data_IF_170112119051
#
_entry.id   IF_170112119051
#
_cell.length_a   1.000
_cell.length_b   1.000
_cell.length_c   1.000
_cell.angle_alpha   90.00
_cell.angle_beta   90.00
_cell.angle_gamma   90.00
#
_symmetry.space_group_name_H-M   'P 1'
#
loop_
_entity.id
_entity.type
_entity.pdbx_description
1 polymer ?
#
# COMPACT_ATOMS: atom_id res chain seq x y z
N UNK A 1 -22.28 0.93 15.16
CA UNK A 1 -21.50 -0.05 14.41
C UNK A 1 -21.20 0.63 13.26
N UNK A 2 -19.45 0.47 13.24
CA UNK A 2 -18.85 0.61 11.59
C UNK A 2 -19.65 0.20 10.54
N UNK A 3 -20.24 1.00 9.66
CA UNK A 3 -20.57 0.05 8.11
C UNK A 3 -19.58 -0.95 7.96
N UNK A 4 -18.24 -0.32 7.59
CA UNK A 4 -17.11 -1.50 7.28
C UNK A 4 -17.09 -2.53 8.00
N UNK A 5 -17.26 -2.51 9.24
CA UNK A 5 -17.21 -4.07 10.04
C UNK A 5 -18.53 -4.99 9.72
N UNK A 6 -19.92 -4.48 8.69
CA UNK A 6 -20.34 -4.89 8.29
C UNK A 6 -20.17 -5.82 6.75
N UNK A 7 -19.79 -4.98 5.86
CA UNK A 7 -19.16 -5.56 4.86
C UNK A 7 -18.30 -6.28 5.23
N UNK A 8 -17.32 -6.57 5.87
CA UNK A 8 -16.39 -7.42 6.81
C UNK A 8 -16.76 -8.51 7.19
N UNK A 9 -17.62 -8.74 7.89
CA UNK A 9 -18.77 -9.59 7.88
C UNK A 9 -19.24 -10.40 7.11
N UNK A 10 -19.72 -9.58 5.88
CA UNK A 10 -20.18 -10.54 5.00
C UNK A 10 -19.12 -11.49 4.24
N UNK A 11 -17.95 -10.41 3.81
CA UNK A 11 -16.48 -11.03 3.21
C UNK A 11 -16.23 -12.68 4.18
N UNK A 12 -16.03 -12.36 5.13
CA UNK A 12 -16.02 -13.54 6.24
C UNK A 12 -16.90 -15.03 5.84
N UNK A 13 -17.85 -14.28 5.92
CA UNK A 13 -19.04 -15.27 5.70
C UNK A 13 -18.67 -16.03 3.87
N UNK A 14 -18.43 -15.20 3.12
CA UNK A 14 -18.56 -15.92 1.60
C UNK A 14 -17.07 -16.04 1.82
N UNK A 15 -16.11 -16.05 2.18
CA UNK A 15 -14.56 -16.84 2.00
C UNK A 15 -14.68 -18.35 2.81
N UNK A 16 -15.63 -18.81 4.01
CA UNK A 16 -16.26 -19.71 4.69
C UNK A 16 -17.01 -20.22 3.44
N UNK A 17 -17.64 -20.08 2.78
CA UNK A 17 -18.27 -21.00 1.57
C UNK A 17 -17.66 -21.08 0.54
N UNK A 18 -16.38 -20.07 0.03
CA UNK A 18 -15.18 -20.21 -0.83
C UNK A 18 -14.23 -21.73 -0.33
N UNK A 19 -14.02 -21.90 0.89
CA UNK A 19 -13.26 -22.43 1.57
C UNK A 19 -13.89 -23.89 1.61
N UNK A 20 -15.01 -24.10 1.72
CA UNK A 20 -15.56 -25.14 1.83
C UNK A 20 -15.85 -25.89 0.30
N UNK A 21 -15.89 -25.01 -0.69
CA UNK A 21 -15.84 -25.39 -2.26
C UNK A 21 -14.56 -26.16 -2.08
N UNK A 22 -13.22 -25.37 -1.38
CA UNK A 22 -12.19 -26.00 -1.94
C UNK A 22 -11.94 -27.77 -0.73
N UNK A 23 -12.97 -28.20 0.05
CA UNK A 23 -12.69 -29.57 0.54
C UNK A 23 -13.27 -30.31 -0.39
N UNK A 24 -13.90 -29.62 -1.62
CA UNK A 24 -14.51 -30.64 -2.22
C UNK A 24 -13.50 -30.76 -3.76
N UNK A 25 -13.19 -30.01 -4.18
CA UNK A 25 -12.29 -29.67 -5.25
C UNK A 25 -10.62 -28.70 -5.20
N UNK A 26 -10.12 -29.49 -4.99
CA UNK A 26 -8.44 -28.95 -4.69
C UNK A 26 -8.12 -28.26 -5.28
N UNK A 27 -7.50 -26.75 -4.88
CA UNK A 27 -7.80 -25.44 -5.65
C UNK A 27 -5.80 -25.84 -6.14
N UNK A 28 -5.89 -26.19 -7.24
CA UNK A 28 -4.68 -26.32 -8.22
C UNK A 28 -4.63 -25.30 -9.07
N UNK A 29 -3.52 -25.31 -10.24
CA UNK A 29 -3.82 -24.46 -11.80
C UNK A 29 -4.52 -25.92 -12.29
N UNK A 30 -4.53 -26.88 -12.05
CA UNK A 30 -5.91 -27.82 -13.23
C UNK A 30 -7.00 -27.71 -13.09
N UNK A 31 -7.67 -27.02 -11.68
CA UNK A 31 -8.62 -27.01 -10.97
C UNK A 31 -9.33 -26.18 -11.26
N UNK A 32 -8.74 -24.85 -11.80
CA UNK A 32 -8.99 -23.35 -11.66
C UNK A 32 -10.33 -23.16 -13.17
N UNK A 33 -10.40 -23.95 -13.90
CA UNK A 33 -11.78 -23.77 -14.39
C UNK A 33 -13.00 -25.00 -14.25
N UNK A 34 -12.73 -25.62 -12.87
CA UNK A 34 -13.87 -26.01 -12.98
C UNK A 34 -14.58 -25.47 -12.14
N UNK A 35 -15.94 -25.87 -12.94
CA UNK A 35 -17.22 -24.98 -13.04
C UNK A 35 -18.70 -25.37 -11.74
N UNK A 36 -19.60 -24.82 -11.35
CA UNK A 36 -20.27 -25.78 -10.47
C UNK A 36 -21.28 -24.66 -10.81
N UNK A 37 -22.83 -25.06 -10.43
CA UNK A 37 -24.23 -23.97 -10.30
C UNK A 37 -23.70 -23.26 -8.72
N UNK A 38 -23.52 -24.03 -8.05
CA UNK A 38 -22.45 -23.19 -6.55
C UNK A 38 -21.76 -22.22 -6.74
N UNK A 39 -20.80 -22.28 -8.08
CA UNK A 39 -19.11 -21.44 -7.74
C UNK A 39 -19.94 -20.51 -8.93
N UNK A 40 -21.09 -20.74 -9.55
CA UNK A 40 -21.48 -19.12 -10.27
C UNK A 40 -22.37 -18.70 -9.15
N UNK A 41 -23.19 -18.87 -8.64
CA UNK A 41 -23.47 -18.15 -7.36
C UNK A 41 -23.32 -17.41 -6.08
N UNK A 42 -21.77 -18.20 -5.87
CA UNK A 42 -20.70 -17.63 -4.86
C UNK A 42 -20.13 -16.47 -6.34
N UNK A 43 -20.01 -16.37 -7.08
CA UNK A 43 -19.30 -15.13 -7.95
C UNK A 43 -20.63 -14.37 -7.72
N UNK A 44 -21.53 -14.86 -8.16
CA UNK A 44 -22.67 -13.82 -8.06
C UNK A 44 -22.92 -13.20 -7.03
N UNK A 45 -23.48 -13.52 -6.05
CA UNK A 45 -22.87 -12.96 -4.64
C UNK A 45 -21.91 -12.02 -4.26
N UNK A 46 -21.28 -12.29 -4.52
CA UNK A 46 -19.37 -11.54 -4.45
C UNK A 46 -19.62 -10.12 -5.30
N UNK A 47 -20.08 -10.01 -6.43
CA UNK A 47 -19.92 -9.06 -7.35
C UNK A 47 -21.46 -8.15 -7.17
N UNK A 48 -22.76 -8.83 -6.01
CA UNK A 48 -23.34 -7.91 -5.89
C UNK A 48 -22.84 -7.06 -4.19
N UNK A 49 -21.99 -7.82 -3.55
CA UNK A 49 -21.49 -6.94 -2.45
C UNK A 49 -20.56 -6.14 -2.92
N UNK A 50 -19.67 -6.55 -3.83
CA UNK A 50 -18.30 -5.38 -4.93
C UNK A 50 -19.31 -4.35 -5.08
N UNK A 51 -20.61 -4.38 -5.92
CA UNK A 51 -21.65 -3.33 -5.90
C UNK A 51 -21.96 -2.48 -5.00
N UNK A 52 -22.38 -2.92 -3.88
CA UNK A 52 -23.08 -2.81 -2.90
C UNK A 52 -21.57 -1.71 -2.42
N UNK A 53 -20.54 -2.01 -1.65
CA UNK A 53 -19.29 -1.59 -1.06
C UNK A 53 -18.80 -0.47 -2.20
N UNK A 54 -18.91 -0.97 -3.30
CA UNK A 54 -17.73 0.69 -4.01
C UNK A 54 -18.82 1.61 -3.93
N UNK A 55 -20.00 1.41 -4.07
CA UNK A 55 -21.22 2.46 -4.51
C UNK A 55 -21.07 2.74 -2.67
N UNK A 56 -20.73 2.41 -1.62
CA UNK A 56 -21.18 3.26 -0.26
C UNK A 56 -19.62 4.19 -0.49
N UNK A 57 -18.27 3.22 -0.40
CA UNK A 57 -17.20 4.13 -0.54
C UNK A 57 -17.36 5.15 -1.53
N UNK A 58 -17.87 5.03 -2.78
CA UNK A 58 -18.15 6.43 -3.78
C UNK A 58 -18.98 7.35 -2.67
N UNK A 59 -19.77 7.27 -2.46
CA UNK A 59 -20.82 8.46 -1.30
C UNK A 59 -20.09 8.82 0.15
N UNK A 60 -18.76 7.97 0.66
CA UNK A 60 -18.24 8.47 1.72
C UNK A 60 -17.27 9.26 1.06
N UNK A 61 -16.60 9.28 0.26
CA UNK A 61 -15.84 10.15 -0.86
C UNK A 61 -16.75 11.73 -1.41
N UNK A 62 -17.59 10.95 -1.80
CA UNK A 62 -18.33 12.62 -2.25
C UNK A 62 -18.75 13.36 -0.73
N UNK A 63 -19.29 12.42 0.12
CA UNK A 63 -19.77 13.59 1.08
C UNK A 63 -18.55 14.20 1.96
N UNK A 64 -17.40 13.53 1.79
CA UNK A 64 -15.73 14.08 2.57
C UNK A 64 -15.24 15.15 2.08
N UNK A 65 -15.44 15.44 0.72
CA UNK A 65 -15.28 16.32 -0.25
C UNK A 65 -13.30 17.04 0.03
N UNK A 66 -13.02 16.29 0.34
CA UNK A 66 -11.32 16.69 0.66
C UNK A 66 -10.75 16.76 -0.44
N UNK A 67 -9.57 17.17 -0.59
CA UNK A 67 -8.01 17.26 -1.35
C UNK A 67 -7.97 16.20 -2.33
N UNK A 68 -7.71 15.07 -1.90
CA UNK A 68 -8.16 13.79 -2.57
C UNK A 68 -8.78 13.20 -3.95
N UNK A 69 -9.81 14.47 -4.07
CA UNK A 69 -10.73 14.24 -4.97
C UNK A 69 -9.86 15.21 -6.59
N UNK A 70 -9.65 14.94 -7.69
CA UNK A 70 -9.16 15.85 -8.66
C UNK A 70 -10.04 17.24 -9.05
N UNK A 71 -9.80 18.04 -8.71
CA UNK A 71 -10.27 19.49 -8.95
C UNK A 71 -11.63 19.50 -10.28
N UNK A 72 -11.06 18.58 -10.78
CA UNK A 72 -11.77 18.82 -12.62
C UNK A 72 -13.21 17.35 -12.59
N UNK A 73 -13.09 16.31 -10.96
CA UNK A 73 -13.73 15.49 -11.00
C UNK A 73 -15.38 16.09 -11.04
N UNK A 74 -16.33 15.44 -11.42
CA UNK A 74 -17.71 16.20 -11.36
C UNK A 74 -18.54 14.68 -10.81
N UNK A 75 -18.87 14.61 -9.59
CA UNK A 75 -19.63 13.79 -9.33
C UNK A 75 -21.26 13.53 -10.08
N UNK A 76 -21.40 12.56 -9.83
CA UNK A 76 -22.57 11.84 -10.47
C UNK A 76 -23.81 12.56 -9.82
N UNK A 77 -24.66 13.05 -10.14
CA UNK A 77 -26.17 13.07 -8.93
C UNK A 77 -26.80 11.99 -9.49
N UNK A 78 -27.08 11.57 -8.67
CA UNK A 78 -28.12 10.26 -8.79
C UNK A 78 -30.04 10.86 -8.57
N UNK A 79 -30.45 10.52 -9.96
CA UNK A 79 -31.48 11.16 -10.02
C UNK A 79 -32.26 10.31 -10.58
N UNK A 80 -33.79 10.69 -10.64
CA UNK A 80 -34.86 9.17 -11.14
C UNK A 80 -34.37 8.55 -12.98
N UNK A 81 -33.44 9.60 -13.63
CA UNK A 81 -33.17 9.14 -14.92
C UNK A 81 -31.69 8.78 -15.17
N UNK A 82 -30.88 8.47 -13.56
CA UNK A 82 -29.67 8.02 -14.13
C UNK A 82 -29.13 7.10 -13.03
N UNK A 83 -28.83 6.23 -12.89
CA UNK A 83 -28.45 5.12 -12.21
C UNK A 83 -26.95 4.86 -11.84
N UNK A 84 -26.24 5.47 -10.75
CA UNK A 84 -25.15 5.49 -10.27
C UNK A 84 -24.46 3.87 -10.63
N UNK A 85 -23.27 3.51 -11.55
CA UNK A 85 -23.11 2.52 -11.89
C UNK A 85 -21.60 2.12 -10.59
N UNK A 86 -21.66 1.04 -10.65
CA UNK A 86 -20.80 0.71 -9.93
C UNK A 86 -18.88 0.36 -10.14
N UNK A 87 -19.48 -0.34 -11.52
CA UNK A 87 -18.39 -0.36 -12.57
C UNK A 87 -17.67 1.44 -12.79
N UNK A 88 -18.42 2.03 -14.07
CA UNK A 88 -17.41 3.15 -14.59
C UNK A 88 -17.76 4.84 -13.66
N UNK A 89 -18.83 4.07 -12.67
CA UNK A 89 -18.58 5.55 -12.17
C UNK A 89 -17.77 5.18 -10.64
N UNK A 90 -18.31 4.25 -9.73
CA UNK A 90 -17.61 4.08 -8.93
C UNK A 90 -16.35 3.79 -8.82
N UNK A 91 -15.84 2.40 -8.90
CA UNK A 91 -14.91 1.96 -9.36
C UNK A 91 -13.89 2.56 -10.21
N UNK A 92 -14.34 3.54 -11.32
CA UNK A 92 -13.48 4.49 -12.21
C UNK A 92 -12.81 5.20 -11.17
N UNK A 93 -13.81 6.03 -10.79
CA UNK A 93 -13.12 6.62 -9.09
C UNK A 93 -12.26 6.22 -8.59
N UNK A 94 -12.54 5.24 -7.67
CA UNK A 94 -11.27 4.64 -6.88
C UNK A 94 -10.24 3.96 -7.53
N UNK A 95 -10.36 4.04 -8.57
CA UNK A 95 -9.02 3.31 -9.12
C UNK A 95 -8.40 4.78 -9.48
N UNK A 96 -8.57 6.07 -9.87
CA UNK A 96 -8.75 6.86 -10.38
C UNK A 96 -7.62 7.72 -9.58
N UNK A 97 -8.32 7.58 -8.00
CA UNK A 97 -7.86 8.42 -6.95
C UNK A 97 -6.50 7.42 -5.80
N UNK A 98 -6.89 6.02 -6.03
CA UNK A 98 -5.55 5.33 -5.35
C UNK A 98 -5.32 4.49 -6.18
N UNK A 99 -5.40 4.51 -7.31
CA UNK A 99 -4.19 3.43 -8.50
C UNK A 99 -5.10 1.57 -8.10
N UNK A 100 -5.79 1.34 -8.12
CA UNK A 100 -6.35 0.28 -7.47
C UNK A 100 -6.24 -0.90 -8.37
N UNK A 101 -5.99 -0.76 -9.75
CA UNK A 101 -6.19 -1.58 -10.99
C UNK A 101 -4.31 -1.75 -11.15
N UNK A 102 -3.63 -1.37 -9.93
CA UNK A 102 -2.32 -1.72 -10.09
C UNK A 102 -1.57 -2.68 -9.14
N UNK A 103 -2.75 -2.94 -7.80
CA UNK A 103 -3.04 -3.22 -6.33
C UNK A 103 -2.84 -5.19 -6.50
N UNK A 104 -1.77 -5.88 -6.26
CA UNK A 104 -1.81 -7.12 -6.32
C UNK A 104 -2.26 -7.96 -4.77
N UNK A 105 -2.69 -8.84 -4.88
CA UNK A 105 -2.92 -9.98 -4.00
C UNK A 105 -2.16 -11.33 -4.09
N UNK A 106 -2.21 -11.69 -3.11
CA UNK A 106 -1.36 -13.30 -3.11
C UNK A 106 -2.61 -14.03 -2.33
N UNK A 107 -2.68 -15.35 -3.31
CA UNK A 107 -3.79 -16.57 -3.17
C UNK A 107 -2.85 -17.08 -1.64
N UNK A 108 -3.08 -16.99 -0.72
CA UNK A 108 -2.55 -17.62 0.89
C UNK A 108 -3.16 -18.73 1.50
N UNK A 109 -4.58 -18.67 0.91
CA UNK A 109 -5.34 -20.11 1.45
C UNK A 109 -4.27 -21.21 1.66
N UNK A 110 -3.95 -22.27 2.78
CA UNK A 110 -3.77 -23.16 3.03
C UNK A 110 -4.24 -24.46 2.26
N UNK A 111 -5.48 -24.62 1.59
CA UNK A 111 -6.06 -25.63 0.71
C UNK A 111 -6.02 -25.07 -0.89
N UNK A 112 -5.07 -24.58 -1.21
CA UNK A 112 -4.64 -24.12 -2.51
C UNK A 112 -3.10 -24.44 -2.42
N UNK A 113 -2.93 -24.98 -3.98
CA UNK A 113 -1.57 -25.90 -4.23
C UNK A 113 -1.44 -25.45 -5.57
N UNK A 114 -1.11 -23.99 -5.68
CA UNK A 114 -0.89 -23.31 -7.19
C UNK A 114 0.74 -23.06 -7.22
N UNK A 115 1.01 -23.73 -8.33
CA UNK A 115 2.49 -24.11 -9.06
C UNK A 115 2.72 -22.86 -9.81
N UNK A 116 1.61 -22.19 -10.71
CA UNK A 116 2.07 -20.82 -11.46
C UNK A 116 2.34 -19.61 -10.92
N UNK A 117 3.26 -18.92 -11.44
CA UNK A 117 3.17 -17.41 -10.51
C UNK A 117 2.16 -16.71 -11.00
N UNK A 118 1.46 -16.49 -12.45
CA UNK A 118 0.48 -16.03 -12.64
C UNK A 118 -1.02 -16.43 -12.11
N UNK A 119 -0.96 -17.76 -11.43
CA UNK A 119 -2.03 -17.80 -10.89
C UNK A 119 -2.15 -17.96 -9.43
N UNK A 120 -0.68 -17.61 -8.35
CA UNK A 120 -0.36 -17.41 -7.05
C UNK A 120 -1.02 -16.01 -7.30
N UNK A 121 -0.56 -15.07 -7.57
CA UNK A 121 -1.16 -13.51 -7.78
C UNK A 121 -1.64 -12.99 -8.66
N UNK A 122 -2.51 -12.07 -8.27
CA UNK A 122 -3.14 -11.34 -9.54
C UNK A 122 -3.58 -10.17 -9.14
N UNK A 123 -4.04 -9.24 -9.66
CA UNK A 123 -4.89 -7.86 -9.41
C UNK A 123 -6.04 -7.88 -9.45
N UNK A 124 -7.04 -7.72 -8.66
CA UNK A 124 -8.25 -8.34 -9.20
C UNK A 124 -8.58 -7.62 -9.39
N UNK A 125 -8.48 -5.81 -8.70
CA UNK A 125 -9.37 -4.73 -9.77
C UNK A 125 -9.11 -4.09 -11.09
N UNK A 126 -7.94 -4.69 -11.63
CA UNK A 126 -7.50 -4.47 -13.12
C UNK A 126 -8.86 -4.41 -13.98
N UNK A 127 -8.58 -3.24 -14.40
CA UNK A 127 -9.62 -2.74 -15.48
C UNK A 127 -10.96 -2.98 -14.86
N UNK A 128 -11.13 -2.96 -13.44
CA UNK A 128 -12.46 -2.96 -13.05
C UNK A 128 -13.61 -1.57 -13.17
N UNK A 129 -13.07 -0.65 -13.72
CA UNK A 129 -13.84 0.58 -13.91
C UNK A 129 -14.39 0.50 -15.88
N UNK A 130 -13.77 -0.27 -16.35
CA UNK A 130 -14.05 -0.47 -17.52
C UNK A 130 -15.77 -1.40 -17.78
N UNK A 131 -16.00 -1.16 -19.00
CA UNK A 131 -17.53 -1.76 -19.92
C UNK A 131 -17.12 -2.73 -20.66
N UNK A 132 -17.88 -3.94 -20.91
CA UNK A 132 -17.77 -4.73 -21.93
C UNK A 132 -16.26 -5.97 -22.23
N UNK A 133 -16.12 -5.90 -23.01
CA UNK A 133 -14.64 -6.83 -23.17
C UNK A 133 -13.77 -6.29 -22.92
N UNK A 134 -13.41 -5.19 -22.27
CA UNK A 134 -12.46 -4.60 -21.37
C UNK A 134 -12.37 -4.25 -19.96
N UNK A 135 -13.84 -5.12 -19.54
CA UNK A 135 -13.89 -4.61 -17.84
C UNK A 135 -13.23 -5.97 -17.78
N UNK A 136 -12.89 -6.05 -15.69
CA UNK A 136 -12.13 -7.14 -15.16
C UNK A 136 -12.80 -8.02 -15.70
N UNK A 137 -12.17 -9.32 -15.87
CA UNK A 137 -12.35 -10.73 -15.69
C UNK A 137 -13.36 -11.07 -15.14
N UNK A 138 -13.41 -11.11 -14.01
CA UNK A 138 -14.83 -11.25 -13.06
C UNK A 138 -16.48 -10.71 -13.78
N UNK A 139 -16.10 -9.29 -13.73
CA UNK A 139 -17.34 -8.45 -13.99
C UNK A 139 -17.68 -9.11 -15.28
N UNK A 140 -16.98 -9.92 -16.31
CA UNK A 140 -17.13 -9.79 -17.65
C UNK A 140 -18.20 -11.24 -17.35
N UNK A 141 -17.27 -12.41 -16.67
CA UNK A 141 -18.13 -13.51 -16.00
C UNK A 141 -19.63 -13.19 -15.56
N UNK A 142 -19.45 -12.65 -14.55
CA UNK A 142 -20.81 -12.02 -13.67
C UNK A 142 -21.73 -11.75 -14.60
N UNK A 143 -21.90 -10.67 -15.94
CA UNK A 143 -22.57 -10.35 -16.60
C UNK A 143 -23.16 -11.07 -17.51
N UNK A 144 -22.04 -12.67 -17.66
CA UNK A 144 -22.44 -13.68 -18.37
C UNK A 144 -23.49 -14.31 -18.16
N UNK A 145 -23.38 -14.19 -16.60
CA UNK A 145 -23.91 -15.52 -15.86
C UNK A 145 -25.44 -14.70 -15.48
N UNK A 146 -25.75 -13.23 -15.47
CA UNK A 146 -26.52 -12.61 -15.29
C UNK A 146 -27.58 -12.78 -16.28
N UNK A 147 -27.12 -12.64 -17.64
CA UNK A 147 -27.91 -12.82 -18.66
C UNK A 147 -28.49 -14.38 -19.24
N UNK A 148 -27.24 -15.24 -19.26
CA UNK A 148 -27.81 -16.04 -19.57
C UNK A 148 -27.09 -17.32 -18.80
N UNK A 149 -27.40 -17.30 -17.78
CA UNK A 149 -26.95 -18.32 -16.96
C UNK A 149 -26.57 -20.05 -17.43
N UNK A 150 -27.55 -20.37 -18.06
CA UNK A 150 -27.35 -22.00 -18.56
C UNK A 150 -26.54 -21.82 -19.60
N UNK A 151 -26.54 -21.11 -20.34
CA UNK A 151 -25.22 -21.15 -21.93
C UNK A 151 -23.74 -20.79 -20.63
N UNK A 152 -23.57 -19.66 -20.08
CA UNK A 152 -22.41 -19.20 -19.92
C UNK A 152 -21.85 -20.14 -18.20
N UNK A 153 -22.28 -21.15 -17.82
CA UNK A 153 -22.27 -21.88 -16.47
C UNK A 153 -21.00 -22.00 -16.36
N UNK A 154 -20.08 -22.76 -17.42
CA UNK A 154 -18.40 -22.79 -17.40
C UNK A 154 -17.54 -21.72 -17.56
N UNK A 155 -18.46 -20.51 -17.27
CA UNK A 155 -17.54 -19.18 -17.08
C UNK A 155 -17.68 -19.08 -15.43
N UNK A 156 -18.30 -19.47 -14.93
CA UNK A 156 -18.55 -19.43 -13.15
C UNK A 156 -17.56 -20.72 -12.72
N UNK A 157 -16.46 -20.50 -12.78
CA UNK A 157 -15.00 -21.55 -12.24
C UNK A 157 -14.39 -21.03 -10.82
N UNK A 158 -13.63 -21.47 -10.43
CA UNK A 158 -12.84 -20.91 -9.31
C UNK A 158 -11.57 -20.11 -10.02
N UNK A 159 -11.24 -20.02 -10.94
CA UNK A 159 -10.42 -18.60 -11.35
C UNK A 159 -11.45 -17.77 -10.99
N UNK A 160 -12.76 -17.23 -11.65
CA UNK A 160 -13.45 -16.49 -11.89
C UNK A 160 -14.23 -15.95 -10.57
N UNK A 161 -14.07 -17.01 -9.44
CA UNK A 161 -14.63 -16.42 -8.29
C UNK A 161 -12.92 -16.07 -7.34
N UNK A 162 -11.91 -16.51 -7.33
CA UNK A 162 -10.90 -16.00 -6.95
C UNK A 162 -10.70 -14.34 -7.17
N UNK A 163 -11.21 -14.55 -8.41
CA UNK A 163 -10.67 -13.04 -8.88
C UNK A 163 -11.83 -12.41 -8.27
N UNK A 164 -13.25 -12.26 -8.21
CA UNK A 164 -13.92 -11.73 -7.52
C UNK A 164 -13.79 -11.27 -5.92
N UNK A 165 -13.73 -12.42 -4.73
CA UNK A 165 -13.34 -12.92 -4.08
C UNK A 165 -12.25 -11.80 -3.61
N UNK A 166 -10.80 -12.06 -4.48
CA UNK A 166 -9.96 -10.82 -4.11
C UNK A 166 -10.14 -9.46 -4.29
N UNK A 167 -11.33 -8.95 -5.30
CA UNK A 167 -11.77 -7.41 -5.51
C UNK A 167 -12.55 -7.26 -4.54
N UNK A 168 -13.15 -8.27 -3.55
CA UNK A 168 -14.64 -7.64 -2.78
C UNK A 168 -13.34 -7.75 -1.45
N UNK A 169 -12.64 -8.82 -1.45
CA UNK A 169 -11.14 -8.80 -0.08
C UNK A 169 -10.39 -7.41 -0.02
N UNK A 170 -9.77 -6.84 -1.41
CA UNK A 170 -9.24 -5.43 -0.88
C UNK A 170 -10.36 -4.32 -0.91
N UNK A 171 -11.65 -4.18 -2.07
CA UNK A 171 -12.54 -3.20 -1.31
C UNK A 171 -13.02 -2.91 -0.12
N UNK A 172 -12.55 -4.29 0.75
CA UNK A 172 -12.92 -4.26 2.10
C UNK A 172 -11.80 -3.49 3.15
N UNK A 173 -10.49 -4.00 2.49
CA UNK A 173 -9.74 -3.18 3.19
C UNK A 173 -9.57 -1.66 2.84
N UNK A 174 -9.87 -1.13 1.89
CA UNK A 174 -10.01 -0.14 1.32
C UNK A 174 -10.74 0.92 2.13
N UNK A 175 -12.24 0.35 2.62
CA UNK A 175 -13.54 1.13 3.18
C UNK A 175 -12.61 0.87 4.79
N UNK A 176 -12.48 -0.20 5.23
CA UNK A 176 -11.78 0.05 6.76
C UNK A 176 -10.66 1.12 6.71
N UNK A 177 -9.90 1.47 5.72
CA UNK A 177 -9.17 2.41 5.95
C UNK A 177 -7.99 2.49 7.26
N UNK A 178 -8.38 1.26 7.74
CA UNK A 178 -7.61 1.29 8.99
C UNK A 178 -5.73 1.21 9.20
N UNK A 179 -5.26 2.14 9.77
CA UNK A 179 -3.70 2.40 9.98
C UNK A 179 -3.19 1.05 11.30
N UNK A 180 -2.18 0.72 11.42
CA UNK A 180 -2.16 -0.54 11.56
C UNK A 180 -0.37 -0.12 12.90
N UNK A 181 -0.14 0.21 14.01
CA UNK A 181 0.34 0.38 14.85
C UNK A 181 1.53 -0.64 14.72
N UNK A 182 2.54 -0.93 14.50
CA UNK A 182 3.82 -1.94 14.37
C UNK A 182 4.76 -1.64 15.40
N UNK A 183 4.45 -0.48 16.15
CA UNK A 183 5.15 -0.50 17.72
C UNK A 183 6.76 -0.47 17.28
N UNK A 184 7.29 -1.06 17.67
CA UNK A 184 8.93 -1.14 17.29
C UNK A 184 9.31 -1.87 15.76
N UNK A 185 10.35 -1.99 15.11
CA UNK A 185 11.03 -3.14 14.13
C UNK A 185 10.54 -3.84 14.04
N UNK A 186 10.82 -4.71 15.10
CA UNK A 186 10.67 -6.01 15.30
C UNK A 186 9.11 -6.91 14.93
N UNK A 187 8.26 -6.06 15.31
CA UNK A 187 7.51 -6.27 14.95
C UNK A 187 6.27 -6.25 13.54
N UNK A 188 6.13 -7.93 13.38
CA UNK A 188 5.22 -8.22 12.09
C UNK A 188 4.40 -7.63 12.03
N UNK A 189 4.10 -7.36 10.43
CA UNK A 189 2.76 -6.85 9.77
C UNK A 189 2.03 -8.29 9.66
N UNK A 190 0.66 -8.22 9.66
CA UNK A 190 -0.42 -9.18 9.57
C UNK A 190 -0.80 -9.17 7.72
N UNK A 191 0.05 -9.49 6.81
CA UNK A 191 -0.78 -9.28 5.77
C UNK A 191 -1.66 -9.59 5.11
N UNK A 192 -2.49 -10.92 5.93
CA UNK A 192 -3.56 -11.76 5.28
C UNK A 192 -4.85 -10.43 6.24
N UNK A 193 -5.00 -9.76 6.72
CA UNK A 193 -5.44 -8.40 7.57
C UNK A 193 -6.82 -9.63 8.13
N UNK A 194 -6.26 -10.67 8.45
CA UNK A 194 -7.84 -11.65 8.92
C UNK A 194 -8.38 -12.72 7.85
N UNK A 195 -7.36 -12.57 6.50
CA UNK A 195 -8.10 -13.51 5.39
C UNK A 195 -7.75 -14.63 5.22
N UNK A 196 -8.53 -15.82 5.13
CA UNK A 196 -8.01 -17.18 5.38
C UNK A 196 -7.83 -17.57 3.74
N UNK A 197 -7.87 -16.44 2.82
CA UNK A 197 -7.62 -16.78 1.10
C UNK A 197 -7.05 -16.10 1.10
N UNK A 198 -6.66 -15.02 1.00
CA UNK A 198 -5.70 -13.62 0.39
C UNK A 198 -4.64 -13.27 1.65
N UNK A 199 -3.30 -12.74 0.92
CA UNK A 199 -2.43 -11.76 1.72
C UNK A 199 -2.00 -10.51 0.56
N UNK A 200 -1.69 -9.42 1.23
CA UNK A 200 -1.46 -8.14 0.50
C UNK A 200 -0.33 -8.08 0.40
N UNK A 201 0.19 -7.63 -0.67
CA UNK A 201 1.40 -7.00 -1.31
C UNK A 201 1.64 -6.12 -0.23
N UNK A 202 3.17 -5.28 0.37
CA UNK A 202 3.26 -4.32 1.22
C UNK A 202 4.51 -3.97 0.91
N UNK A 203 4.83 -2.75 1.02
CA UNK A 203 6.52 -2.68 0.76
C UNK A 203 7.04 -1.67 2.34
N UNK A 204 7.83 -2.32 2.84
CA UNK A 204 8.50 -1.59 3.62
C UNK A 204 9.79 -0.54 3.95
N UNK A 205 9.16 0.53 4.16
CA UNK A 205 10.65 1.74 3.50
C UNK A 205 10.56 2.22 5.26
N UNK A 206 10.60 1.39 6.13
CA UNK A 206 10.90 1.52 7.67
C UNK A 206 12.82 2.30 7.66
N UNK A 207 13.38 1.95 6.55
CA UNK A 207 14.43 2.21 6.43
C UNK A 207 14.82 3.89 5.84
N UNK A 208 15.71 4.66 6.90
CA UNK A 208 15.69 5.60 6.73
C UNK A 208 17.09 6.37 5.86
N UNK A 209 17.72 6.91 4.90
CA UNK A 209 19.07 7.07 4.61
C UNK A 209 19.54 8.27 4.94
N UNK A 210 20.95 7.93 5.24
CA UNK A 210 21.58 8.89 5.21
C UNK A 210 22.77 8.93 4.39
N UNK A 211 22.86 10.40 4.01
CA UNK A 211 24.05 11.09 3.21
C UNK A 211 24.53 12.38 3.59
N UNK A 212 26.39 11.97 4.00
CA UNK A 212 26.81 13.05 4.71
C UNK A 212 25.49 13.65 5.69
N UNK A 213 25.93 15.09 5.57
CA UNK A 213 24.87 15.47 6.50
C UNK A 213 22.90 15.49 6.40
N UNK A 214 22.75 15.07 5.00
CA UNK A 214 21.63 15.21 4.99
C UNK A 214 20.95 13.35 5.33
N UNK A 215 19.37 13.55 5.97
CA UNK A 215 18.39 12.39 5.72
C UNK A 215 17.88 12.65 4.77
N UNK A 216 18.03 11.56 3.70
CA UNK A 216 16.85 11.41 2.69
C UNK A 216 15.64 10.09 3.11
N UNK A 217 14.83 10.44 3.47
CA UNK A 217 13.10 9.58 3.77
C UNK A 217 13.16 8.83 2.39
N UNK A 218 12.56 8.07 2.27
CA UNK A 218 12.07 7.05 1.16
C UNK A 218 10.63 7.98 0.94
N UNK A 219 11.06 8.54 -0.62
CA UNK A 219 9.89 9.59 -1.46
C UNK A 219 8.44 8.78 -1.86
N UNK A 220 9.07 7.43 -1.94
CA UNK A 220 7.86 6.54 -2.33
C UNK A 220 7.78 6.57 -3.54
N UNK A 221 8.32 5.47 -4.59
CA UNK A 221 8.38 6.22 -6.16
C UNK A 221 10.13 5.76 -6.62
N UNK A 222 9.71 4.03 -6.47
CA UNK A 222 11.32 3.77 -7.18
C UNK A 222 10.42 2.17 -7.46
N UNK A 223 10.51 1.84 -8.60
CA UNK A 223 9.79 0.56 -9.02
C UNK A 223 8.62 -0.07 -9.43
N UNK A 224 8.62 -0.59 -10.28
CA UNK A 224 6.58 -1.26 -10.39
C UNK A 224 5.60 -2.09 -8.50
N UNK A 225 7.24 -2.50 -7.76
CA UNK A 225 6.66 -3.31 -6.54
C UNK A 225 5.63 -1.78 -5.39
N UNK A 226 6.15 -0.54 -5.73
CA UNK A 226 5.47 0.19 -5.00
C UNK A 226 4.05 0.77 -5.51
N UNK A 227 3.46 0.44 -6.83
CA UNK A 227 2.15 0.36 -7.22
C UNK A 227 1.83 -0.76 -7.03
N UNK A 228 2.20 -1.88 -6.89
CA UNK A 228 1.58 -2.88 -6.80
C UNK A 228 1.14 -3.22 -4.70
N UNK A 229 1.92 -2.58 -4.07
CA UNK A 229 1.65 -3.04 -2.67
C UNK A 229 0.12 -1.74 -2.00
N UNK A 230 -0.45 -2.85 -1.32
CA UNK A 230 -1.90 -2.39 -0.36
C UNK A 230 -1.32 -1.35 0.75
N UNK A 231 -0.34 -1.84 1.20
CA UNK A 231 -0.03 -1.39 2.88
C UNK A 231 1.78 -0.69 2.13
N UNK A 232 1.94 0.32 3.14
CA UNK A 232 3.17 0.96 3.22
C UNK A 232 3.74 0.99 5.30
N UNK A 233 4.72 0.59 4.78
CA UNK A 233 5.31 0.27 6.55
C UNK A 233 6.39 1.28 6.57
N UNK A 234 6.25 2.48 7.17
CA UNK A 234 6.72 3.67 7.85
C UNK A 234 7.06 3.79 9.01
N UNK A 235 8.07 4.96 9.62
CA UNK A 235 8.30 5.47 10.68
C UNK A 235 6.84 6.33 10.94
N UNK A 236 6.58 6.18 11.75
CA UNK A 236 5.27 7.52 12.61
C UNK A 236 5.40 8.58 12.24
N UNK A 237 4.79 9.33 11.96
CA UNK A 237 4.48 10.99 11.90
C UNK A 237 5.08 11.79 12.85
N UNK A 238 4.93 11.23 13.86
CA UNK A 238 5.14 11.69 15.24
C UNK A 238 6.83 12.23 15.76
N UNK A 239 7.43 10.82 15.48
CA UNK A 239 8.79 10.33 15.93
C UNK A 239 9.69 10.95 14.81
N UNK A 240 9.18 10.87 13.41
CA UNK A 240 9.38 11.44 12.22
C UNK A 240 10.54 12.40 12.44
N UNK A 241 10.02 13.42 12.68
CA UNK A 241 10.51 14.92 12.75
C UNK A 241 11.50 15.50 14.12
N UNK A 242 10.96 14.45 15.12
CA UNK A 242 12.01 14.16 16.22
C UNK A 242 13.74 13.82 15.98
N UNK A 243 13.43 12.62 15.72
CA UNK A 243 14.64 11.81 14.55
C UNK A 243 15.06 12.56 13.78
N UNK A 244 14.42 13.83 12.98
CA UNK A 244 15.09 14.58 11.70
C UNK A 244 15.73 15.64 12.53
N UNK A 245 15.48 15.86 13.60
CA UNK A 245 16.02 17.56 14.35
C UNK A 245 17.37 16.78 15.31
N UNK A 246 17.20 15.46 15.95
CA UNK A 246 18.35 14.78 16.53
C UNK A 246 19.66 14.80 15.67
N UNK A 247 19.39 14.63 14.42
CA UNK A 247 20.24 14.30 13.78
C UNK A 247 20.69 15.60 12.84
N UNK A 248 20.14 16.81 13.06
CA UNK A 248 20.35 17.86 12.41
C UNK A 248 21.44 18.11 13.53
N UNK A 249 20.84 18.29 15.45
CA UNK A 249 21.60 18.88 16.06
C UNK A 249 22.98 18.00 16.37
N UNK A 250 23.28 16.76 16.06
CA UNK A 250 24.26 16.34 16.12
C UNK A 250 25.05 16.51 14.82
N UNK A 251 24.53 17.02 13.99
CA UNK A 251 25.84 17.82 12.66
C UNK A 251 26.02 19.27 13.20
N UNK A 252 25.33 20.21 13.90
CA UNK A 252 25.44 21.15 13.95
C UNK A 252 26.16 21.50 15.53
N UNK A 253 26.66 20.49 15.92
CA UNK A 253 27.37 19.90 16.67
C UNK A 253 28.70 19.33 16.78
N UNK A 254 28.75 18.97 15.63
CA UNK A 254 29.92 18.44 15.52
C UNK A 254 30.62 19.47 14.42
N UNK A 255 30.03 20.11 13.77
CA UNK A 255 30.57 22.17 12.76
C UNK A 255 31.14 22.22 14.00
N UNK A 256 30.56 22.87 15.42
CA UNK A 256 31.33 23.55 15.67
C UNK A 256 32.20 22.81 16.15
N UNK A 257 32.16 21.90 16.95
CA UNK A 257 33.66 21.23 17.33
C UNK A 257 34.43 21.16 15.90
N UNK A 258 34.53 21.32 14.92
CA UNK A 258 35.41 21.55 13.69
C UNK A 258 35.41 23.03 13.45
N UNK A 259 34.85 23.83 13.98
CA UNK A 259 35.45 25.31 14.18
C UNK A 259 36.21 25.42 15.36
N UNK A 260 35.95 24.70 16.33
CA UNK A 260 36.55 24.77 17.70
C UNK A 260 37.94 24.32 17.58
N UNK A 261 37.80 23.26 16.75
CA UNK A 261 39.11 22.25 16.89
C UNK A 261 40.83 23.49 17.07
N UNK A 262 41.50 23.54 18.07
CA UNK A 262 42.44 24.32 18.22
C UNK A 262 43.51 23.43 17.21
N UNK A 263 43.88 22.38 16.93
CA UNK A 263 44.70 21.64 16.17
C UNK A 263 44.02 22.22 14.40
N UNK A 264 42.93 21.74 14.21
CA UNK A 264 42.59 22.74 12.70
C UNK A 264 42.98 23.78 12.54
N UNK A 265 42.89 24.57 13.48
CA UNK A 265 43.13 26.10 13.33
C UNK A 265 44.28 26.82 13.49
N UNK A 266 45.49 25.66 13.95
CA UNK A 266 46.80 26.02 13.79
C UNK A 266 47.18 25.58 12.82
N UNK A 267 47.19 24.51 11.94
CA UNK A 267 47.16 23.56 10.46
C UNK A 267 46.76 24.85 9.52
N UNK A 268 45.80 25.56 9.56
CA UNK A 268 45.16 26.31 8.61
C UNK A 268 45.75 27.53 8.65
N UNK A 269 46.73 27.86 10.21
CA UNK A 269 47.27 29.37 10.17
C UNK A 269 48.41 28.81 9.20
N UNK A 270 49.13 27.70 9.40
CA UNK A 270 50.63 27.26 8.81
C UNK A 270 49.98 27.23 7.57
N UNK A 271 48.93 26.42 6.58
CA UNK A 271 48.86 26.07 5.66
C UNK A 271 47.71 26.49 4.49
N UNK A 272 48.01 27.80 4.59
CA UNK A 272 46.67 29.19 4.08
C UNK A 272 46.32 28.39 2.82
N UNK A 273 47.06 27.77 1.95
CA UNK A 273 46.95 27.04 0.54
C UNK A 273 44.97 25.95 0.98
N UNK A 274 45.07 25.57 2.11
CA UNK A 274 43.97 24.87 2.59
C UNK A 274 42.34 25.46 2.97
N UNK A 275 42.63 26.60 3.34
CA UNK A 275 41.78 27.56 3.82
C UNK A 275 40.49 28.00 3.35
N UNK A 276 40.21 27.62 1.74
CA UNK A 276 39.42 28.04 0.88
C UNK A 276 38.71 26.48 0.39
N UNK A 277 40.02 25.34 0.12
CA UNK A 277 39.34 24.09 -0.05
C UNK A 277 38.08 22.88 0.64
N UNK A 278 37.62 22.39 0.08
CA UNK A 278 36.41 21.50 1.26
C UNK A 278 36.81 21.27 2.55
N UNK A 279 36.47 21.03 3.55
CA UNK A 279 35.94 20.85 5.14
C UNK A 279 36.90 19.62 5.02
N UNK A 280 36.33 18.51 4.20
CA UNK A 280 36.96 17.17 4.50
C UNK A 280 38.55 16.85 4.09
N UNK A 281 38.79 17.93 3.28
CA UNK A 281 40.60 17.95 2.66
C UNK A 281 41.13 18.60 3.78
N UNK A 282 40.39 19.71 4.42
CA UNK A 282 41.08 20.70 5.43
C UNK A 282 41.55 19.33 6.47
N UNK A 283 40.56 18.74 7.09
CA UNK A 283 40.60 17.82 8.03
C UNK A 283 41.93 16.72 7.95
N UNK A 284 41.69 16.05 7.06
CA UNK A 284 42.84 15.07 6.08
C UNK A 284 43.99 15.33 6.21
N UNK A 285 44.22 17.02 5.80
CA UNK A 285 45.00 17.62 5.16
C UNK A 285 45.96 17.76 7.14
N UNK A 286 45.27 18.21 8.03
CA UNK A 286 45.69 18.52 9.38
C UNK A 286 45.76 16.72 9.95
N UNK A 287 46.10 15.91 8.97
CA UNK A 287 45.84 14.31 10.10
C UNK A 287 44.97 13.99 10.91
N UNK A 288 44.02 14.60 11.05
CA UNK A 288 42.53 14.41 11.55
C UNK A 288 41.66 13.38 10.95
N UNK A 289 40.70 13.06 11.53
CA UNK A 289 39.43 12.13 10.94
C UNK A 289 38.11 12.86 11.61
N UNK A 290 37.22 12.84 10.45
CA UNK A 290 35.97 13.33 10.24
C UNK A 290 35.14 13.02 11.64
N UNK A 291 35.49 11.14 11.76
CA UNK A 291 34.87 10.73 12.84
C UNK A 291 34.76 11.08 14.23
N UNK A 292 35.95 12.14 14.48
CA UNK A 292 36.56 12.57 15.72
C UNK A 292 35.47 13.78 16.22
N UNK A 293 35.03 13.89 14.87
CA UNK A 293 33.77 15.48 14.98
C UNK A 293 32.37 14.86 15.19
N UNK A 294 32.48 13.85 14.54
CA UNK A 294 30.94 13.09 14.40
C UNK A 294 30.58 12.45 15.93
N UNK A 295 30.16 12.86 16.59
CA UNK A 295 28.95 12.34 17.52
C UNK A 295 27.65 12.20 17.76
N UNK A 296 27.16 11.08 17.33
CA UNK A 296 26.15 10.94 16.64
C UNK A 296 24.64 10.91 17.92
N UNK A 297 25.05 11.09 18.83
CA UNK A 297 24.45 10.92 20.50
C UNK A 297 23.30 11.20 20.40
N UNK A 298 22.83 11.81 19.81
CA UNK A 298 20.98 12.24 19.73
C UNK A 298 20.16 11.57 19.25
N UNK A 299 21.08 11.36 17.60
CA UNK A 299 20.46 10.34 16.40
C UNK A 299 20.64 9.05 17.26
N UNK A 300 21.06 8.33 17.66
CA UNK A 300 21.25 6.83 18.06
C UNK A 300 20.32 7.03 19.06
N UNK A 301 20.08 8.01 20.43
CA UNK A 301 18.95 7.76 21.18
C UNK A 301 17.53 7.81 20.81
N UNK A 302 17.39 8.33 19.66
CA UNK A 302 16.05 8.44 19.04
C UNK A 302 16.37 7.54 18.12
N UNK A 303 17.26 6.78 17.40
CA UNK A 303 16.86 5.70 16.87
C UNK A 303 15.92 4.36 16.93
N UNK A 304 16.67 4.15 18.26
CA UNK A 304 15.90 2.84 19.19
C UNK A 304 14.48 3.45 19.89
N UNK A 305 13.76 4.47 19.71
CA UNK A 305 12.65 4.87 20.26
C UNK A 305 11.87 5.09 19.01
N UNK A 306 11.99 5.45 18.00
CA UNK A 306 11.49 5.27 16.57
C UNK A 306 10.37 4.19 16.59
N UNK A 307 8.87 4.74 16.28
CA UNK A 307 7.70 3.42 16.52
C UNK A 307 7.50 3.71 15.23
N UNK A 308 7.11 2.76 14.14
CA UNK A 308 6.23 2.50 12.69
C UNK A 308 5.06 2.34 12.72
N UNK A 309 4.43 2.09 11.38
CA UNK A 309 3.40 1.99 11.57
C UNK A 309 2.66 1.42 9.56
N UNK A 310 1.83 0.61 9.90
CA UNK A 310 1.34 0.09 8.26
C UNK A 310 0.24 1.22 8.47
N UNK A 311 0.11 2.16 7.03
CA UNK A 311 -0.39 3.09 6.17
C UNK A 311 -1.42 2.07 4.74
N UNK A 312 -2.83 2.56 4.70
CA UNK A 312 -3.37 1.88 3.18
C UNK A 312 -2.24 3.03 2.54
N UNK A 313 -2.16 2.33 1.07
CA UNK A 313 -0.98 2.49 -0.01
C UNK A 313 -2.55 3.65 -0.93
N UNK A 314 -2.68 5.26 -0.86
CA UNK A 314 -3.65 5.65 -1.58
C UNK A 314 -2.69 6.62 -2.46
N UNK A 315 -1.51 6.26 -2.83
CA UNK A 315 -0.97 6.68 -3.98
C UNK A 315 -0.45 8.00 -3.74
N UNK A 316 -0.67 8.43 -1.99
CA UNK A 316 -0.16 10.16 -1.57
C UNK A 316 0.85 10.09 -1.36
N UNK A 317 2.06 11.04 -0.70
CA UNK A 317 2.90 11.18 -1.01
C UNK A 317 3.21 10.94 0.83
N UNK A 318 4.56 9.99 1.17
CA UNK A 318 4.77 9.14 1.97
C UNK A 318 4.58 10.35 3.54
N UNK A 319 5.65 11.39 3.21
CA UNK A 319 5.66 12.44 4.20
C UNK A 319 5.78 13.42 3.50
N UNK A 320 4.75 14.94 4.61
CA UNK A 320 4.62 15.62 4.74
C UNK A 320 5.64 16.73 3.50
N UNK A 321 5.78 17.44 2.69
CA UNK A 321 6.35 18.32 2.26
C UNK A 321 7.77 19.38 3.02
N UNK A 322 7.06 19.60 4.45
CA UNK A 322 7.67 20.33 5.08
C UNK A 322 9.01 19.43 5.56
N UNK A 323 8.86 17.80 5.96
CA UNK A 323 9.90 17.07 6.42
C UNK A 323 11.01 16.69 5.33
N UNK A 324 10.82 17.17 4.18
CA UNK A 324 11.72 16.63 3.05
C UNK A 324 12.39 17.55 3.11
N UNK A 325 12.75 18.77 3.57
CA UNK A 325 13.61 19.90 3.44
C UNK A 325 15.12 20.31 4.20
#
# INVERSE_FOLDING_TARGET
MEKSYLFWAVYKNLEKEVLMVFDYVHCTDKHLEVYSMHIADLIVRCVIEIESISKEIYRNIKEMSNEEVPKDYVFKEENHSSFLMFDTDCLSLLNRIWGLDKRRIIIAAVKCSLMKQENKSFRPLKNAGKKGDRGAYWNRVYQALKHDRFKNLKKGNIRALLHAMGALYLLNIYYMNESVNLGDSKTSFDASMGSKLFSLIYNDVRSIGISGDKITLPNGGGKEDDEEATYILKVNDIDLPKYIKSFQQDIADANKRIQDSLELKEYLKNHPEYSNIDIIKQIEGAGLKMGQFLKMNNFMKTLHRLKYIAVLNKNQPLYPDKLMG
#
